data_IF_506841872187
#
_entry.id   IF_506841872187
#
_cell.length_a   1.000
_cell.length_b   1.000
_cell.length_c   1.000
_cell.angle_alpha   90.00
_cell.angle_beta   90.00
_cell.angle_gamma   90.00
#
_symmetry.space_group_name_H-M   'P 1'
#
loop_
_entity.id
_entity.type
_entity.pdbx_description
1 polymer ?
#
# COMPACT_ATOMS: atom_id res chain seq x y z
N UNK A 1 27.67 21.45 22.13
CA UNK A 1 27.40 20.06 21.27
C UNK A 1 26.04 19.98 20.93
N UNK A 2 25.27 20.33 19.98
CA UNK A 2 24.20 19.61 19.10
C UNK A 2 24.09 18.33 19.63
N UNK A 3 23.15 17.96 20.56
CA UNK A 3 22.70 16.02 20.20
C UNK A 3 22.39 16.09 18.80
N UNK A 4 23.12 15.08 18.24
CA UNK A 4 22.39 14.19 17.03
C UNK A 4 21.48 13.66 17.31
N UNK A 5 20.39 14.48 16.81
CA UNK A 5 18.90 13.93 17.28
C UNK A 5 19.19 11.98 16.10
N UNK A 6 18.93 11.39 16.16
CA UNK A 6 19.31 10.22 15.21
C UNK A 6 17.82 10.31 14.53
N UNK A 7 18.37 10.10 13.31
CA UNK A 7 17.52 9.95 12.20
C UNK A 7 16.13 9.01 12.28
N UNK A 8 15.05 9.40 12.09
CA UNK A 8 13.89 8.24 12.20
C UNK A 8 13.85 7.58 11.05
N UNK A 9 13.79 6.27 11.35
CA UNK A 9 13.88 5.00 10.05
C UNK A 9 12.26 4.79 9.62
N UNK A 10 12.29 4.32 8.31
CA UNK A 10 11.20 3.82 7.80
C UNK A 10 11.90 3.02 7.16
N UNK A 11 10.43 1.61 7.49
CA UNK A 11 10.83 0.50 6.36
C UNK A 11 10.05 0.92 5.48
N UNK A 12 10.50 0.10 3.97
CA UNK A 12 9.91 0.24 2.82
C UNK A 12 9.71 -1.01 2.03
N UNK A 13 8.68 -1.96 1.47
CA UNK A 13 8.99 -3.06 1.29
C UNK A 13 8.46 -2.84 -0.08
N UNK A 14 9.12 -3.77 -1.32
CA UNK A 14 8.66 -3.34 -2.99
C UNK A 14 10.07 -2.58 -3.09
N UNK A 15 11.19 -1.79 -1.90
CA UNK A 15 12.54 -1.19 -2.48
C UNK A 15 12.93 -0.86 -3.88
N UNK A 16 13.15 -2.74 -3.98
CA UNK A 16 13.73 -2.81 -5.10
C UNK A 16 13.68 -1.77 -6.47
N UNK A 17 12.22 -1.61 -6.86
CA UNK A 17 12.09 -1.17 -8.03
C UNK A 17 10.73 -0.42 -8.12
N UNK A 18 10.51 0.80 -8.98
CA UNK A 18 8.89 0.97 -8.92
C UNK A 18 8.56 2.37 -7.91
N UNK A 19 7.63 2.49 -6.96
CA UNK A 19 6.72 2.95 -6.32
C UNK A 19 7.81 3.09 -5.27
N UNK A 20 8.17 2.20 -4.70
CA UNK A 20 8.75 1.37 -3.25
C UNK A 20 10.16 1.79 -3.26
N UNK A 21 11.04 1.67 -4.73
CA UNK A 21 12.30 2.19 -4.77
C UNK A 21 12.13 4.31 -4.43
N UNK A 22 11.17 4.55 -5.65
CA UNK A 22 10.65 5.89 -5.64
C UNK A 22 10.59 6.34 -3.54
N UNK A 23 10.10 6.08 -3.00
CA UNK A 23 9.30 6.31 -1.63
C UNK A 23 11.12 6.15 -1.17
N UNK A 24 11.75 5.43 -0.86
CA UNK A 24 13.18 5.27 -0.63
C UNK A 24 14.10 6.13 -0.75
N UNK A 25 14.10 6.78 -1.84
CA UNK A 25 14.77 7.91 -2.29
C UNK A 25 14.36 8.74 -2.02
N UNK A 26 13.28 8.98 -1.86
CA UNK A 26 12.05 10.77 -1.20
C UNK A 26 12.51 10.88 0.44
N UNK A 27 12.11 9.58 0.89
CA UNK A 27 12.53 9.31 2.57
C UNK A 27 14.03 9.64 2.78
N UNK A 28 14.77 9.37 1.83
CA UNK A 28 16.47 9.30 2.50
C UNK A 28 16.54 10.89 2.50
N UNK A 29 15.90 11.81 1.16
CA UNK A 29 16.39 13.31 1.13
C UNK A 29 15.47 13.84 2.47
N UNK A 30 14.14 13.20 2.67
CA UNK A 30 13.06 14.15 3.52
C UNK A 30 14.42 13.68 5.40
N UNK A 31 15.32 13.00 5.17
CA UNK A 31 16.35 12.98 6.51
C UNK A 31 15.78 11.67 7.34
N UNK A 32 15.43 10.39 6.61
CA UNK A 32 14.87 8.91 7.22
C UNK A 32 16.11 8.01 6.95
N UNK A 33 16.79 7.42 8.51
CA UNK A 33 17.72 5.85 8.01
C UNK A 33 16.56 5.09 7.45
N UNK A 34 16.77 3.77 6.48
CA UNK A 34 15.98 3.10 5.80
C UNK A 34 16.48 2.01 6.02
N UNK A 35 15.12 0.91 6.35
CA UNK A 35 15.36 -0.57 6.24
C UNK A 35 14.58 -0.84 4.53
N UNK A 36 15.33 -1.04 3.84
CA UNK A 36 14.51 -1.38 2.57
C UNK A 36 14.49 -3.43 2.36
N UNK A 37 13.33 -3.36 2.06
CA UNK A 37 13.14 -4.53 1.74
C UNK A 37 12.63 -5.23 0.59
N UNK A 38 12.77 -5.81 -0.13
CA UNK A 38 12.31 -6.77 -1.17
C UNK A 38 13.40 -8.59 -1.32
N UNK A 39 13.25 -8.98 -2.63
CA UNK A 39 13.46 -9.93 -3.20
C UNK A 39 14.81 -9.99 -3.75
N UNK A 40 14.94 -9.03 -4.08
CA UNK A 40 16.49 -8.88 -5.40
C UNK A 40 17.64 -8.05 -4.41
N UNK A 41 17.97 -8.78 -3.61
CA UNK A 41 19.41 -8.40 -2.95
C UNK A 41 20.16 -7.46 -3.50
N UNK A 42 20.76 -7.65 -4.41
CA UNK A 42 21.65 -6.60 -5.13
C UNK A 42 20.99 -5.33 -5.46
N UNK A 43 20.16 -5.01 -5.77
CA UNK A 43 19.31 -4.01 -6.45
C UNK A 43 19.05 -3.19 -5.08
N UNK A 44 18.86 -3.92 -3.51
CA UNK A 44 18.64 -3.16 -2.65
C UNK A 44 20.29 -2.81 -2.11
N UNK A 45 21.38 -3.40 -2.24
CA UNK A 45 22.08 -2.80 -2.34
C UNK A 45 23.16 -1.86 -2.93
N UNK A 46 22.86 -1.94 -4.20
CA UNK A 46 22.83 -0.38 -5.15
C UNK A 46 21.88 0.42 -4.19
N UNK A 47 21.04 0.53 -4.22
CA UNK A 47 20.48 1.41 -3.41
C UNK A 47 20.80 1.88 -2.40
N UNK A 48 20.88 1.49 -1.20
CA UNK A 48 21.62 1.62 0.01
C UNK A 48 22.69 2.12 -0.49
N UNK A 49 23.65 2.05 -0.93
CA UNK A 49 25.18 2.56 -1.73
C UNK A 49 25.01 4.29 -2.17
N UNK A 50 24.18 4.09 -2.78
CA UNK A 50 23.34 5.82 -3.25
C UNK A 50 22.68 6.24 -2.84
N UNK A 51 21.50 5.95 -1.98
CA UNK A 51 21.49 6.53 -0.54
C UNK A 51 21.96 7.35 0.38
N UNK A 52 23.11 6.13 0.38
CA UNK A 52 23.73 6.26 1.60
C UNK A 52 25.02 7.92 1.02
N UNK A 53 25.49 7.61 0.20
CA UNK A 53 26.57 8.44 -0.55
C UNK A 53 25.39 10.00 -0.94
N UNK A 54 24.12 10.01 -1.55
CA UNK A 54 23.31 11.09 -2.04
C UNK A 54 22.53 11.72 -0.86
N UNK A 55 21.91 11.15 0.16
CA UNK A 55 21.62 11.97 1.34
C UNK A 55 22.20 11.40 2.52
N UNK A 56 22.83 10.53 2.57
CA UNK A 56 23.36 10.22 3.99
C UNK A 56 22.96 9.10 4.67
N UNK A 57 21.56 8.47 4.10
CA UNK A 57 21.39 7.89 4.71
C UNK A 57 21.54 6.59 5.11
N UNK A 58 21.44 5.91 6.18
CA UNK A 58 21.67 4.65 7.44
C UNK A 58 20.51 3.52 6.57
N UNK A 59 20.91 2.86 5.44
CA UNK A 59 19.81 2.04 4.85
C UNK A 59 20.43 0.19 5.35
N UNK A 60 19.70 -0.32 5.67
CA UNK A 60 19.72 -2.03 6.19
C UNK A 60 18.90 -2.62 4.90
N UNK A 61 19.85 -3.26 3.83
CA UNK A 61 19.08 -3.76 2.39
C UNK A 61 18.48 -5.40 3.23
N UNK A 62 17.51 -5.15 3.48
CA UNK A 62 16.80 -6.84 3.81
C UNK A 62 16.06 -7.70 2.76
N UNK A 63 16.90 -8.99 2.17
CA UNK A 63 16.74 -9.92 1.10
C UNK A 63 15.35 -10.46 1.77
N UNK A 64 13.85 -10.60 2.03
CA UNK A 64 13.16 -11.54 2.09
C UNK A 64 12.10 -11.55 1.07
N UNK A 65 12.12 -13.04 0.75
CA UNK A 65 10.75 -13.68 0.07
C UNK A 65 9.45 -13.45 1.09
N UNK A 66 8.42 -12.47 0.49
CA UNK A 66 7.27 -12.68 1.40
C UNK A 66 6.50 -13.71 1.71
N UNK A 67 6.74 -15.18 1.17
CA UNK A 67 6.39 -16.28 1.48
C UNK A 67 7.37 -17.01 2.91
N UNK A 68 8.40 -16.83 2.92
CA UNK A 68 9.48 -17.62 3.87
C UNK A 68 10.70 -17.17 4.83
N UNK A 69 10.65 -15.64 4.85
CA UNK A 69 11.42 -15.11 5.77
C UNK A 69 11.01 -14.22 6.57
N UNK A 70 9.07 -14.29 6.47
CA UNK A 70 8.56 -12.74 6.76
C UNK A 70 8.53 -12.62 8.22
N UNK A 71 8.85 -14.37 8.95
CA UNK A 71 8.48 -13.85 10.43
C UNK A 71 9.55 -13.43 11.28
N UNK A 72 10.88 -13.36 10.19
CA UNK A 72 12.04 -12.44 11.03
C UNK A 72 12.19 -10.86 10.62
N UNK A 73 11.37 -10.66 9.44
CA UNK A 73 11.14 -8.84 9.28
C UNK A 73 10.06 -9.08 10.29
N UNK A 74 9.21 -9.30 10.69
CA UNK A 74 8.01 -9.41 11.65
C UNK A 74 8.28 -8.58 13.48
N UNK A 75 9.40 -9.79 13.92
CA UNK A 75 9.66 -9.50 14.77
C UNK A 75 11.02 -8.48 14.53
N UNK A 76 11.75 -8.01 13.60
CA UNK A 76 12.17 -6.72 13.36
C UNK A 76 11.24 -5.96 13.81
N UNK A 77 10.78 -5.24 12.85
CA UNK A 77 9.59 -4.51 13.30
C UNK A 77 9.07 -4.43 14.68
N UNK A 78 8.64 -5.45 15.31
CA UNK A 78 8.23 -5.32 16.30
C UNK A 78 9.12 -4.55 17.43
N UNK A 79 10.12 -4.82 17.72
CA UNK A 79 11.10 -4.14 18.40
C UNK A 79 11.92 -2.82 18.08
N UNK A 80 11.73 -2.32 17.36
CA UNK A 80 12.15 -1.25 16.38
C UNK A 80 11.43 0.30 17.01
N UNK A 81 12.44 0.90 17.81
CA UNK A 81 11.70 1.66 18.46
C UNK A 81 12.31 2.93 18.04
N UNK A 82 12.68 3.11 16.51
CA UNK A 82 13.26 3.99 16.03
C UNK A 82 12.02 4.11 14.55
N UNK A 83 11.15 2.98 14.14
CA UNK A 83 10.53 3.01 13.72
C UNK A 83 9.76 4.42 13.09
N UNK A 84 9.37 5.45 12.68
CA UNK A 84 8.26 6.01 12.36
C UNK A 84 7.52 6.10 11.19
N UNK A 85 8.19 5.41 9.99
CA UNK A 85 7.00 5.30 9.18
C UNK A 85 7.38 4.00 8.40
N UNK A 86 6.17 3.18 8.19
CA UNK A 86 5.79 1.82 7.50
C UNK A 86 5.64 2.14 6.31
N UNK A 87 5.91 1.62 5.03
CA UNK A 87 5.60 1.60 3.41
C UNK A 87 5.31 0.25 2.85
N UNK A 88 4.10 0.03 3.00
CA UNK A 88 3.65 -1.43 2.28
C UNK A 88 3.73 -1.11 0.60
N UNK A 89 4.79 -1.06 -0.12
CA UNK A 89 4.39 -1.29 -1.60
C UNK A 89 5.08 -2.15 -2.20
N UNK A 90 5.27 -3.29 -1.49
CA UNK A 90 5.43 -4.60 -1.94
C UNK A 90 4.36 -5.14 -3.26
N UNK A 91 4.56 -5.72 -4.17
CA UNK A 91 3.72 -6.23 -5.02
C UNK A 91 3.73 -6.69 -6.38
N UNK A 92 2.62 -7.29 -7.07
CA UNK A 92 2.86 -7.68 -8.49
C UNK A 92 1.52 -7.88 -8.81
N UNK A 93 0.94 -7.79 -10.26
CA UNK A 93 -0.09 -8.32 -10.95
C UNK A 93 -0.21 -9.81 -11.02
N UNK A 94 -1.59 -10.01 -10.96
CA UNK A 94 -2.01 -11.89 -11.94
C UNK A 94 -2.90 -11.22 -12.66
N UNK A 95 -3.37 -10.55 -14.25
CA UNK A 95 -4.19 -10.45 -14.80
C UNK A 95 -4.21 -11.51 -15.73
N UNK A 96 -5.07 -12.25 -15.42
CA UNK A 96 -5.89 -13.37 -16.04
C UNK A 96 -7.01 -13.64 -15.56
N UNK A 97 -7.93 -14.15 -16.71
CA UNK A 97 -9.15 -14.83 -16.27
C UNK A 97 -9.11 -15.42 -15.04
N UNK A 98 -9.95 -15.81 -14.22
CA UNK A 98 -10.01 -16.51 -12.94
C UNK A 98 -9.31 -17.69 -13.32
N UNK A 99 -10.09 -18.37 -14.16
CA UNK A 99 -10.29 -19.53 -14.27
C UNK A 99 -8.85 -20.41 -14.98
N UNK A 100 -7.80 -19.54 -15.77
CA UNK A 100 -7.04 -19.80 -16.16
C UNK A 100 -5.85 -19.31 -15.00
N UNK A 101 -6.35 -19.01 -13.61
CA UNK A 101 -5.01 -18.53 -12.23
C UNK A 101 -4.95 -19.12 -12.17
N UNK A 102 -3.36 -19.67 -11.74
CA UNK A 102 -2.52 -20.60 -10.99
C UNK A 102 -3.11 -20.68 -9.73
N UNK A 103 -3.30 -21.36 -9.11
CA UNK A 103 -3.51 -21.67 -7.45
C UNK A 103 -2.45 -20.78 -6.75
N UNK A 104 -0.98 -21.33 -7.03
CA UNK A 104 0.29 -20.43 -6.71
C UNK A 104 0.05 -19.03 -6.82
N UNK A 105 -0.29 -18.74 -7.97
CA UNK A 105 -0.32 -17.28 -7.82
C UNK A 105 -1.33 -16.62 -7.36
N UNK A 106 -2.30 -17.09 -7.13
CA UNK A 106 -3.71 -17.13 -5.80
C UNK A 106 -3.16 -16.57 -4.48
N UNK A 107 -2.22 -17.94 -4.21
CA UNK A 107 -1.95 -17.53 -2.91
C UNK A 107 -0.92 -16.63 -2.37
N UNK A 108 0.07 -16.68 -3.75
CA UNK A 108 1.44 -15.30 -4.20
C UNK A 108 0.38 -13.77 -3.90
N UNK A 109 -0.62 -13.85 -4.46
CA UNK A 109 -1.18 -12.46 -4.49
C UNK A 109 -1.42 -12.28 -3.15
N UNK A 110 -2.36 -13.23 -2.57
CA UNK A 110 -2.91 -12.84 -1.15
C UNK A 110 -1.74 -12.94 0.01
N UNK A 111 -0.54 -13.78 -0.31
CA UNK A 111 0.49 -13.62 0.95
C UNK A 111 0.95 -11.72 0.87
N UNK A 112 1.27 -11.41 -0.33
CA UNK A 112 1.70 -10.50 -0.36
C UNK A 112 0.92 -8.94 -0.45
N UNK A 113 0.03 -9.08 -0.92
CA UNK A 113 -1.25 -7.74 -0.70
C UNK A 113 -1.74 -7.97 0.46
N UNK A 114 -2.11 -8.84 1.28
CA UNK A 114 -2.83 -9.38 2.08
C UNK A 114 -2.48 -9.49 3.75
N UNK A 115 -1.82 -10.62 3.56
CA UNK A 115 -0.79 -11.11 4.63
C UNK A 115 0.09 -10.25 5.33
N UNK A 116 1.15 -10.39 4.34
CA UNK A 116 2.31 -9.25 4.65
C UNK A 116 1.62 -7.97 4.98
N UNK A 117 0.83 -7.25 4.31
CA UNK A 117 0.74 -5.49 4.56
C UNK A 117 -0.37 -6.00 6.23
N UNK A 118 -1.05 -6.80 6.26
CA UNK A 118 -1.89 -6.79 7.76
C UNK A 118 -0.88 -7.32 9.01
N UNK A 119 0.03 -8.00 8.54
CA UNK A 119 1.20 -8.55 9.37
C UNK A 119 1.96 -7.40 10.25
N UNK A 120 2.76 -6.79 8.90
CA UNK A 120 3.23 -5.80 8.95
C UNK A 120 3.40 -4.89 9.83
N UNK A 121 1.58 -4.01 9.34
CA UNK A 121 1.13 -3.35 10.22
C UNK A 121 1.02 -3.57 11.70
N UNK A 122 0.54 -4.86 11.74
CA UNK A 122 0.00 -5.63 13.43
C UNK A 122 1.63 -5.05 14.22
N UNK A 123 2.66 -5.81 13.52
CA UNK A 123 3.76 -5.48 14.23
C UNK A 123 4.83 -4.04 14.54
N UNK A 124 3.86 -3.12 13.30
CA UNK A 124 4.45 -1.80 13.61
C UNK A 124 4.16 -1.09 14.61
N UNK A 125 2.52 -1.37 14.50
CA UNK A 125 1.64 -0.33 15.00
C UNK A 125 1.96 -0.11 16.41
N UNK A 126 1.63 -1.20 17.43
CA UNK A 126 2.15 -0.89 18.81
C UNK A 126 3.31 -0.10 19.29
N UNK A 127 4.30 -0.49 19.02
CA UNK A 127 5.28 0.33 19.25
C UNK A 127 4.79 2.12 18.63
N UNK A 128 4.11 2.42 17.56
CA UNK A 128 4.06 3.76 16.63
C UNK A 128 3.21 4.44 18.26
N UNK A 129 1.79 3.43 18.45
CA UNK A 129 0.75 4.16 19.44
C UNK A 129 1.77 4.06 20.66
N UNK A 130 2.23 3.29 21.28
CA UNK A 130 2.97 3.35 22.54
C UNK A 130 4.02 4.97 22.73
N UNK A 131 4.68 5.09 21.88
CA UNK A 131 5.35 6.59 21.06
C UNK A 131 4.31 7.52 20.97
N UNK A 132 2.99 7.46 20.59
CA UNK A 132 2.27 8.69 20.23
C UNK A 132 2.88 9.25 19.17
N UNK A 133 3.05 8.34 18.11
CA UNK A 133 3.63 9.08 16.70
C UNK A 133 4.19 8.06 15.83
N UNK A 134 3.38 7.74 14.77
CA UNK A 134 3.97 7.04 13.38
C UNK A 134 3.19 6.95 12.26
N UNK A 135 3.75 6.33 11.38
CA UNK A 135 2.30 6.59 10.10
C UNK A 135 3.03 5.16 9.39
N UNK A 136 1.73 4.62 9.17
CA UNK A 136 1.40 3.91 7.80
C UNK A 136 1.01 4.03 6.32
N UNK A 137 1.46 3.92 5.50
CA UNK A 137 1.55 3.76 3.83
C UNK A 137 0.66 2.49 3.36
N UNK A 138 -0.23 2.13 2.49
CA UNK A 138 -0.22 0.90 1.91
C UNK A 138 -0.76 1.41 1.03
N UNK A 139 0.50 0.95 -0.29
CA UNK A 139 0.34 0.88 -1.78
C UNK A 139 -0.43 0.34 -2.16
N UNK A 140 -1.91 0.28 -2.52
CA UNK A 140 -2.89 -0.31 -3.06
C UNK A 140 -2.89 0.14 -4.94
N UNK A 141 -4.09 -0.05 -5.00
CA UNK A 141 -4.52 0.64 -6.90
C UNK A 141 -5.74 0.99 -6.28
N UNK A 142 -6.03 2.25 -7.85
CA UNK A 142 -7.32 2.36 -8.25
C UNK A 142 -8.33 1.38 -8.82
N UNK A 143 -7.91 0.07 -8.64
CA UNK A 143 -8.29 -1.55 -9.57
C UNK A 143 -9.18 -1.80 -8.00
N UNK A 144 -8.54 -1.28 -6.50
CA UNK A 144 -9.01 -1.56 -5.73
C UNK A 144 -10.89 -1.57 -5.72
N UNK A 145 -11.42 -0.36 -6.52
CA UNK A 145 -12.84 0.26 -6.45
C UNK A 145 -12.84 -0.35 -8.07
N UNK A 146 -12.51 -1.22 -8.66
CA UNK A 146 -13.16 -1.49 -10.00
C UNK A 146 -13.99 -3.01 -9.53
N UNK A 147 -14.39 -3.40 -8.33
CA UNK A 147 -15.31 -4.51 -8.50
C UNK A 147 -16.35 -4.94 -9.35
N UNK A 148 -17.14 -3.75 -9.92
CA UNK A 148 -18.39 -3.75 -10.40
C UNK A 148 -18.32 -3.64 -11.85
N UNK A 149 -16.87 -3.09 -12.10
CA UNK A 149 -16.40 -2.92 -13.73
C UNK A 149 -15.95 -4.13 -14.60
N UNK A 150 -16.82 -3.88 -15.91
CA UNK A 150 -16.04 -4.83 -16.91
C UNK A 150 -14.63 -5.06 -17.07
N UNK A 151 -14.40 -6.23 -17.45
CA UNK A 151 -12.97 -6.52 -17.72
C UNK A 151 -12.88 -6.01 -18.85
N UNK A 152 -12.87 -4.92 -19.69
CA UNK A 152 -12.20 -4.03 -21.25
C UNK A 152 -13.16 -2.65 -20.47
N UNK A 153 -12.26 -1.26 -20.69
CA UNK A 153 -10.95 -1.44 -21.25
C UNK A 153 -9.68 -1.79 -19.99
N UNK A 154 -10.81 -2.50 -18.96
CA UNK A 154 -9.89 -2.92 -17.51
C UNK A 154 -8.73 -4.23 -17.98
N UNK A 155 -8.31 -4.92 -17.09
CA UNK A 155 -7.71 -6.04 -17.67
C UNK A 155 -8.71 -7.18 -16.50
N UNK A 156 -8.60 -8.58 -16.63
CA UNK A 156 -9.51 -9.63 -15.69
C UNK A 156 -8.39 -9.39 -14.44
N UNK A 157 -9.00 -9.21 -13.97
CA UNK A 157 -7.98 -8.85 -12.20
C UNK A 157 -9.13 -9.19 -10.83
N UNK A 158 -10.23 -10.24 -11.47
CA UNK A 158 -10.44 -10.66 -9.91
C UNK A 158 -9.99 -10.78 -8.32
N UNK A 159 -8.53 -11.81 -8.74
CA UNK A 159 -8.11 -11.88 -7.10
C UNK A 159 -6.98 -10.45 -6.74
N UNK A 160 -6.47 -9.77 -7.70
CA UNK A 160 -5.70 -8.46 -7.58
C UNK A 160 -6.77 -7.70 -7.01
N UNK A 161 -7.84 -7.34 -7.76
CA UNK A 161 -9.05 -6.48 -7.58
C UNK A 161 -9.05 -6.53 -5.79
N UNK A 162 -9.65 -7.65 -5.50
CA UNK A 162 -9.92 -8.21 -4.17
C UNK A 162 -8.87 -8.10 -3.12
N UNK A 163 -7.72 -8.52 -3.15
CA UNK A 163 -6.52 -8.06 -2.82
C UNK A 163 -6.01 -6.53 -2.36
N UNK A 164 -6.70 -5.55 -3.28
CA UNK A 164 -6.07 -4.34 -2.96
C UNK A 164 -7.10 -3.69 -2.39
N UNK A 165 -8.71 -4.36 -2.65
CA UNK A 165 -10.10 -3.78 -2.31
C UNK A 165 -9.58 -3.97 -0.10
N UNK A 166 -8.98 -5.31 0.15
CA UNK A 166 -8.59 -5.51 1.20
C UNK A 166 -7.36 -4.26 1.94
N UNK A 167 -6.90 -3.94 1.48
CA UNK A 167 -6.10 -2.83 1.85
C UNK A 167 -6.51 -1.00 1.71
N UNK A 168 -7.96 -0.82 0.71
CA UNK A 168 -8.59 -0.29 1.17
C UNK A 168 -9.11 -0.34 2.25
N UNK A 169 -10.21 -1.31 2.37
CA UNK A 169 -11.38 -0.95 3.43
C UNK A 169 -10.22 -1.73 4.81
N UNK A 170 -9.41 -2.59 5.13
CA UNK A 170 -8.10 -2.73 5.85
C UNK A 170 -7.92 -1.27 6.93
N UNK A 171 -7.45 -0.16 5.72
CA UNK A 171 -6.96 1.05 6.32
C UNK A 171 -7.68 1.85 6.56
N UNK A 172 -8.87 2.31 5.63
CA UNK A 172 -10.16 2.99 6.64
C UNK A 172 -10.04 2.78 7.66
N UNK A 173 -10.45 1.24 7.68
CA UNK A 173 -11.06 0.91 9.35
C UNK A 173 -10.43 0.95 10.45
N UNK A 174 -8.44 0.57 10.22
CA UNK A 174 -7.62 0.85 10.81
C UNK A 174 -7.48 2.10 11.56
N UNK A 175 -7.64 3.53 10.26
CA UNK A 175 -7.41 4.52 10.75
C UNK A 175 -9.30 5.20 11.98
N UNK A 176 -9.84 4.37 11.66
CA UNK A 176 -11.11 4.53 12.99
C UNK A 176 -10.28 4.11 14.37
N UNK A 177 -10.29 2.54 14.31
CA UNK A 177 -9.61 2.14 15.70
C UNK A 177 -8.04 3.18 16.65
N UNK A 178 -7.25 3.95 14.80
CA UNK A 178 -6.20 4.92 15.40
C UNK A 178 -6.73 6.40 15.86
N UNK A 179 -7.39 6.93 15.73
CA UNK A 179 -8.00 8.00 15.69
C UNK A 179 -7.69 8.97 16.72
N UNK A 180 -7.32 8.28 17.95
CA UNK A 180 -6.31 9.17 19.26
C UNK A 180 -5.43 8.72 20.01
N UNK A 181 -4.73 8.18 18.82
CA UNK A 181 -3.02 7.30 19.11
C UNK A 181 -2.21 8.37 18.52
N UNK A 182 -2.58 8.91 17.59
CA UNK A 182 -1.41 9.62 16.75
C UNK A 182 -0.63 8.88 15.96
N UNK A 183 -0.82 7.60 15.55
CA UNK A 183 -1.02 7.31 14.12
C UNK A 183 -1.50 7.44 12.98
N UNK A 184 -0.85 7.63 11.81
CA UNK A 184 -1.72 8.43 10.75
C UNK A 184 -1.49 6.78 9.94
N UNK A 185 -2.84 6.95 9.21
CA UNK A 185 -2.45 5.75 8.15
C UNK A 185 -3.45 6.35 7.19
N UNK A 186 -2.52 5.54 6.17
CA UNK A 186 -3.10 5.81 4.41
C UNK A 186 -2.87 4.85 3.58
N UNK A 187 -4.10 4.79 2.67
CA UNK A 187 -4.43 4.24 1.36
C UNK A 187 -3.85 4.92 0.27
N UNK A 188 -2.55 4.88 -0.42
CA UNK A 188 -2.57 5.22 -1.72
C UNK A 188 -3.14 4.63 -2.59
N UNK A 189 -4.14 4.78 -3.59
CA UNK A 189 -4.31 4.37 -5.01
C UNK A 189 -4.25 4.91 -6.36
N UNK A 190 -2.94 4.31 -6.97
CA UNK A 190 -2.58 5.03 -8.05
C UNK A 190 -3.03 3.76 -8.87
N UNK A 191 -3.27 5.13 -10.03
CA UNK A 191 -4.11 4.48 -11.71
C UNK A 191 -2.61 3.89 -12.09
N UNK A 192 -2.44 4.07 -13.46
CA UNK A 192 -1.21 3.18 -14.27
C UNK A 192 0.12 4.29 -13.88
N UNK A 193 1.25 3.48 -13.60
CA UNK A 193 2.03 4.47 -12.90
C UNK A 193 3.68 3.79 -13.64
N UNK A 194 4.47 4.51 -14.38
CA UNK A 194 5.70 4.18 -15.22
C UNK A 194 6.45 3.90 -14.09
N UNK A 195 6.67 2.14 -14.21
CA UNK A 195 7.36 1.49 -13.42
C UNK A 195 8.12 0.34 -14.51
N UNK A 196 8.82 -0.32 -14.28
CA UNK A 196 9.24 -1.78 -14.94
C UNK A 196 8.37 -2.75 -15.01
N UNK A 197 7.44 -2.64 -14.22
CA UNK A 197 6.12 -3.70 -13.68
C UNK A 197 5.66 -3.80 -15.17
N UNK A 198 5.05 -2.72 -15.95
CA UNK A 198 4.55 -3.29 -17.29
C UNK A 198 5.74 -4.00 -18.15
N UNK A 199 6.93 -3.79 -18.60
CA UNK A 199 7.70 -5.00 -18.97
C UNK A 199 7.63 -6.17 -18.57
N UNK A 200 7.63 -6.24 -17.20
CA UNK A 200 7.66 -7.35 -16.49
C UNK A 200 6.55 -8.97 -16.93
N UNK A 201 5.50 -7.99 -17.04
CA UNK A 201 4.47 -8.46 -17.16
C UNK A 201 3.75 -8.57 -19.13
N UNK A 202 5.00 -8.56 -19.49
CA UNK A 202 4.91 -8.24 -21.48
C UNK A 202 4.14 -7.38 -22.29
N UNK A 203 3.47 -5.88 -21.60
CA UNK A 203 3.30 -5.18 -22.16
C UNK A 203 4.64 -4.21 -22.61
N UNK A 204 4.07 -3.41 -23.84
CA UNK A 204 5.34 -2.55 -24.13
C UNK A 204 4.87 -1.17 -23.72
N UNK A 205 5.10 -0.40 -22.93
CA UNK A 205 5.09 0.71 -22.46
C UNK A 205 4.99 1.69 -23.07
N UNK A 206 5.37 1.60 -24.65
CA UNK A 206 5.41 2.74 -25.78
C UNK A 206 3.64 2.92 -26.26
N UNK A 207 2.94 1.31 -25.62
CA UNK A 207 1.43 1.11 -26.58
C UNK A 207 1.08 1.49 -25.22
N UNK A 208 0.90 2.18 -24.38
CA UNK A 208 0.46 2.22 -22.84
C UNK A 208 0.21 3.91 -23.05
N UNK A 209 -1.31 4.72 -22.44
CA UNK A 209 -1.33 5.66 -22.44
C UNK A 209 -0.62 6.34 -21.33
N UNK A 210 -0.52 7.38 -21.27
CA UNK A 210 0.28 8.34 -20.23
C UNK A 210 -0.01 7.52 -19.00
N UNK A 211 1.29 7.23 -18.50
CA UNK A 211 1.48 6.88 -17.27
C UNK A 211 2.31 8.21 -16.35
N UNK A 212 1.88 7.87 -14.92
CA UNK A 212 2.04 9.29 -13.74
C UNK A 212 3.31 8.72 -13.21
N UNK A 213 4.48 9.29 -13.22
CA UNK A 213 6.04 9.22 -12.60
C UNK A 213 5.71 8.61 -11.45
N UNK A 214 6.31 7.41 -10.51
CA UNK A 214 6.53 6.92 -9.61
C UNK A 214 6.80 8.56 -8.36
N UNK A 215 7.61 9.27 -8.77
CA UNK A 215 7.86 9.97 -7.85
C UNK A 215 6.66 10.95 -7.55
N UNK A 216 5.48 11.57 -8.71
CA UNK A 216 4.69 11.89 -8.13
C UNK A 216 3.39 11.06 -7.38
N UNK A 217 3.46 9.95 -7.55
CA UNK A 217 2.62 8.93 -6.42
C UNK A 217 3.06 9.54 -5.11
N UNK A 218 4.32 9.23 -4.83
CA UNK A 218 5.09 9.39 -3.69
C UNK A 218 4.51 10.85 -3.09
N UNK A 219 5.11 11.73 -3.48
CA UNK A 219 4.30 13.23 -3.48
C UNK A 219 3.44 13.29 -2.87
N UNK A 220 2.47 13.30 -3.97
CA UNK A 220 0.85 12.94 -3.48
C UNK A 220 0.49 12.32 -2.22
N UNK A 221 1.18 10.86 -2.01
CA UNK A 221 0.90 10.38 -0.91
C UNK A 221 1.29 10.62 0.38
N UNK A 222 2.74 11.35 0.63
CA UNK A 222 3.54 11.78 1.51
C UNK A 222 2.29 13.81 1.73
N UNK A 223 1.86 14.36 0.96
CA UNK A 223 1.11 15.17 1.09
C UNK A 223 -0.19 14.82 1.63
N UNK A 224 -0.94 13.86 1.17
CA UNK A 224 -2.22 13.40 2.05
C UNK A 224 -2.00 12.99 3.16
N UNK A 225 -1.02 12.04 4.00
CA UNK A 225 -0.55 11.75 4.69
C UNK A 225 -0.47 12.81 5.87
N UNK A 226 0.18 14.15 5.50
CA UNK A 226 0.92 15.16 6.07
C UNK A 226 -0.54 15.90 6.49
N UNK A 227 -1.56 16.22 5.56
CA UNK A 227 -2.96 16.18 5.84
C UNK A 227 -4.14 15.99 6.93
N UNK A 228 -3.38 14.48 7.08
CA UNK A 228 -4.57 13.38 7.88
C UNK A 228 -5.32 13.06 7.25
N UNK A 229 -5.26 12.85 5.55
CA UNK A 229 -6.33 12.00 4.76
C UNK A 229 -6.07 10.55 4.84
N UNK A 230 -6.89 9.50 4.25
CA UNK A 230 -6.79 8.48 5.03
C UNK A 230 -6.93 7.82 3.83
N UNK A 231 -7.50 8.17 2.31
CA UNK A 231 -7.49 8.01 1.03
C UNK A 231 -6.55 8.70 0.01
N UNK A 232 -5.70 8.48 -0.41
CA UNK A 232 -4.84 9.12 -1.73
C UNK A 232 -5.31 8.33 -2.99
N UNK A 233 -5.58 9.05 -3.77
CA UNK A 233 -6.00 8.37 -5.21
C UNK A 233 -5.45 9.92 -6.13
N UNK A 234 -3.45 9.58 -6.54
CA UNK A 234 -2.88 10.78 -7.05
C UNK A 234 -3.53 11.70 -8.38
N UNK A 235 -4.08 11.08 -9.02
CA UNK A 235 -4.82 11.65 -10.21
C UNK A 235 -6.15 12.12 -10.15
N UNK A 236 -7.17 12.50 -8.67
CA UNK A 236 -8.06 12.90 -8.22
C UNK A 236 -7.49 14.35 -7.94
N UNK A 237 -8.16 15.21 -9.12
CA UNK A 237 -8.19 16.66 -9.02
C UNK A 237 -9.16 17.26 -7.37
N UNK A 238 -10.26 16.64 -7.66
CA UNK A 238 -11.36 16.93 -6.40
C UNK A 238 -11.79 15.26 -5.85
N UNK A 239 -11.91 16.07 -4.39
CA UNK A 239 -12.99 15.16 -3.43
C UNK A 239 -13.70 14.12 -3.70
N UNK A 240 -14.92 15.41 -4.00
CA UNK A 240 -15.75 14.40 -4.17
C UNK A 240 -16.38 13.47 -4.73
N UNK A 241 -16.24 12.75 -5.47
CA UNK A 241 -16.41 11.38 -5.57
C UNK A 241 -16.14 10.39 -4.20
N UNK A 242 -14.66 10.89 -3.79
CA UNK A 242 -14.71 10.43 -2.64
C UNK A 242 -15.38 10.04 -1.55
N UNK A 243 -15.65 11.28 -1.09
CA UNK A 243 -16.72 11.53 -0.50
C UNK A 243 -18.19 11.34 -0.58
N UNK A 244 -18.58 11.10 -2.00
CA UNK A 244 -19.91 10.41 -2.17
C UNK A 244 -19.76 9.04 -2.36
N UNK A 245 -18.47 8.24 -2.28
CA UNK A 245 -18.68 6.60 -1.91
C UNK A 245 -18.60 6.73 -0.86
N UNK A 246 -18.06 7.33 0.31
CA UNK A 246 -18.31 7.15 1.69
C UNK A 246 -19.22 7.42 2.36
N UNK A 247 -20.39 8.60 1.95
CA UNK A 247 -21.83 8.16 1.61
C UNK A 247 -22.61 7.44 1.65
N UNK A 248 -22.53 7.14 0.31
CA UNK A 248 -23.06 5.88 -0.04
C UNK A 248 -22.86 4.60 0.62
N UNK A 249 -21.56 4.42 1.29
CA UNK A 249 -21.11 3.27 2.12
C UNK A 249 -21.35 3.23 3.61
N UNK A 250 -21.93 4.48 4.15
CA UNK A 250 -22.51 4.90 4.91
C UNK A 250 -24.25 4.61 5.17
N UNK A 251 -24.95 5.20 4.23
CA UNK A 251 -26.42 5.32 3.90
C UNK A 251 -26.25 3.47 3.84
N UNK A 252 -25.74 2.40 3.17
CA UNK A 252 -25.98 1.18 2.95
C UNK A 252 -25.66 0.60 3.94
N UNK A 253 -24.81 0.54 5.39
CA UNK A 253 -24.75 0.38 6.37
C UNK A 253 -26.01 0.77 7.63
N UNK A 254 -26.18 2.14 7.07
CA UNK A 254 -27.16 2.66 8.65
C UNK A 254 -28.89 1.92 8.12
N UNK A 255 -29.05 2.16 6.91
CA UNK A 255 -30.24 1.75 6.15
C UNK A 255 -30.87 0.55 6.19
N UNK A 256 -29.45 -0.23 5.92
CA UNK A 256 -29.88 -1.90 5.47
C UNK A 256 -30.06 -2.94 6.72
N UNK A 257 -29.62 -2.57 8.10
CA UNK A 257 -29.61 -3.18 9.48
C UNK A 257 -30.86 -3.58 9.93
N UNK A 258 -32.41 -3.98 9.12
CA UNK A 258 -33.35 -4.44 9.25
C UNK A 258 -34.04 -5.77 9.81
N UNK A 259 -34.74 -5.90 10.61
CA UNK A 259 -35.24 -6.92 11.21
C UNK A 259 -35.81 -7.81 10.40
N UNK A 260 -36.64 -7.12 9.01
CA UNK A 260 -37.47 -7.99 8.24
C UNK A 260 -36.69 -8.06 6.96
N UNK A 261 -36.94 -9.21 5.97
CA UNK A 261 -36.33 -9.26 4.51
C UNK A 261 -37.29 -8.23 3.50
N UNK A 262 -36.16 -7.55 2.87
CA UNK A 262 -36.47 -6.66 2.10
C UNK A 262 -37.44 -6.52 0.86
N UNK A 263 -38.10 -5.76 0.88
CA UNK A 263 -39.32 -6.02 0.14
C UNK A 263 -39.13 -6.58 -1.51
N UNK A 264 -37.80 -6.50 -2.15
CA UNK A 264 -37.47 -6.56 -3.32
C UNK A 264 -36.94 -7.75 -3.61
N UNK A 265 -36.79 -8.78 -2.09
CA UNK A 265 -36.67 -10.50 -2.32
C UNK A 265 -37.68 -11.15 -1.77
N UNK A 266 -38.82 -10.22 -1.42
CA UNK A 266 -39.97 -11.16 -1.27
C UNK A 266 -40.29 -11.85 -2.60
N UNK A 267 -40.38 -13.06 -2.17
CA UNK A 267 -41.12 -13.72 -3.50
C UNK A 267 -42.50 -12.93 -4.08
N UNK A 268 -42.19 -12.47 -5.38
CA UNK A 268 -43.77 -11.85 -5.70
C UNK A 268 -44.66 -13.40 -6.37
N UNK A 269 -45.53 -13.61 -5.28
CA UNK A 269 -46.47 -14.51 -4.61
C UNK A 269 -46.80 -15.60 -6.38
N UNK A 270 -46.28 -17.05 -6.82
CA UNK A 270 -46.62 -17.31 -7.93
C UNK A 270 -48.35 -17.50 -8.01
#
# INVERSE_FOLDING_TARGET
MASSRARPIALVTGASSGIGAAYAERLAQDGYDLILVARRRHRLELLAERLGREAGAECEPLAVDHASAFSQLEARVAVDEGLALLVNSAGFGGYRRFIEVEPQVINALIDVHVRAVARLTRAAVPGMVRRGKGAVVNVASLLALSGALPPNPLPYRAVYAGAKAFMLAFTEALSGELSESGVRVLVCLPGLVDTEYHALVGRDPRKMPPMMQAADVVAASLVALARGEVVCVPGLDDAAPLERLAEVQRTLMMSTNKTALAQRYRSVGS
#
